data_IF_939217410171
#
_entry.id   IF_939217410171
#
_cell.length_a   1.000
_cell.length_b   1.000
_cell.length_c   1.000
_cell.angle_alpha   90.00
_cell.angle_beta   90.00
_cell.angle_gamma   90.00
#
_symmetry.space_group_name_H-M   'P 1'
#
loop_
_entity.id
_entity.type
_entity.pdbx_description
1 polymer ?
#
# COMPACT_ATOMS: atom_id res chain seq x y z
N UNK A 1 -0.62 11.33 3.07
CA UNK A 1 -0.85 11.66 1.79
C UNK A 1 -0.56 10.11 0.95
N UNK A 2 -1.16 9.67 -0.06
CA UNK A 2 -0.97 8.29 -0.97
C UNK A 2 -1.20 8.22 -2.09
N UNK A 3 -0.71 8.70 -3.07
CA UNK A 3 -0.41 8.66 -4.10
C UNK A 3 -0.75 8.05 -5.24
N UNK A 4 -0.26 7.02 -4.67
CA UNK A 4 0.03 5.47 -5.33
C UNK A 4 -1.59 4.64 -6.05
N UNK A 5 -2.82 5.20 -5.13
CA UNK A 5 -3.42 4.91 -5.59
C UNK A 5 -4.32 5.62 -6.93
N UNK A 6 -3.54 6.96 -7.22
CA UNK A 6 -4.50 7.50 -8.20
C UNK A 6 -3.45 7.29 -9.74
N UNK A 7 -2.40 5.96 -9.25
CA UNK A 7 -2.72 5.74 -10.45
C UNK A 7 -3.75 5.02 -11.62
N UNK A 8 -4.08 4.99 -13.16
CA UNK A 8 -4.67 4.47 -13.87
C UNK A 8 -5.30 2.84 -12.83
N UNK A 9 -4.53 1.95 -13.28
CA UNK A 9 -4.31 0.71 -12.52
C UNK A 9 -4.93 0.51 -11.46
N UNK A 10 -4.70 1.23 -10.11
CA UNK A 10 -5.22 1.23 -9.14
C UNK A 10 -6.52 1.78 -9.14
N UNK A 11 -6.77 2.59 -9.76
CA UNK A 11 -8.25 3.74 -9.76
C UNK A 11 -9.03 2.18 -10.39
N UNK A 12 -8.26 1.36 -11.52
CA UNK A 12 -9.23 0.48 -12.26
C UNK A 12 -9.58 -0.48 -11.09
N UNK A 13 -8.29 -0.94 -10.49
CA UNK A 13 -8.56 -2.26 -9.35
C UNK A 13 -9.22 -1.69 -8.44
N UNK A 14 -9.86 -0.46 -8.02
CA UNK A 14 -10.92 0.14 -7.11
C UNK A 14 -12.20 0.32 -7.78
N UNK A 15 -12.85 0.73 -8.57
CA UNK A 15 -13.96 0.33 -9.42
C UNK A 15 -14.42 -1.21 -9.97
N UNK A 16 -13.46 -2.07 -10.05
CA UNK A 16 -13.78 -3.32 -10.48
C UNK A 16 -13.96 -3.80 -8.28
N UNK A 17 -13.21 -3.53 -7.48
CA UNK A 17 -13.83 -3.72 -5.95
C UNK A 17 -15.22 -3.45 -5.73
N UNK A 18 -15.35 -1.91 -6.24
CA UNK A 18 -16.77 -1.62 -5.99
C UNK A 18 -17.67 -2.03 -6.64
N UNK A 19 -17.45 -2.36 -7.59
CA UNK A 19 -18.59 -3.19 -8.47
C UNK A 19 -18.76 -4.38 -8.02
N UNK A 20 -17.80 -5.12 -7.67
CA UNK A 20 -17.92 -6.50 -6.58
C UNK A 20 -17.20 -7.54 -8.01
N UNK A 21 -16.08 -6.85 -9.07
CA UNK A 21 -16.12 -7.78 -10.10
C UNK A 21 -15.46 -9.07 -9.68
N UNK A 22 -14.81 -8.80 -8.59
CA UNK A 22 -13.87 -10.05 -7.98
C UNK A 22 -14.67 -11.47 -7.56
N UNK A 23 -15.89 -11.35 -7.33
CA UNK A 23 -16.76 -12.11 -6.50
C UNK A 23 -16.10 -11.90 -5.04
N UNK A 24 -15.88 -13.13 -4.67
CA UNK A 24 -15.42 -13.48 -3.32
C UNK A 24 -14.13 -13.18 -3.12
N UNK A 25 -13.28 -12.24 -2.32
CA UNK A 25 -11.99 -12.29 -2.36
C UNK A 25 -11.53 -13.76 -1.37
N UNK A 26 -10.41 -13.93 -2.13
CA UNK A 26 -9.45 -15.14 -1.80
C UNK A 26 -8.57 -14.69 -0.62
N UNK A 27 -7.82 -13.95 -1.93
CA UNK A 27 -6.26 -13.52 -1.20
C UNK A 27 -5.89 -12.09 -1.60
N UNK A 28 -5.51 -11.05 -1.16
CA UNK A 28 -4.79 -10.05 -1.20
C UNK A 28 -3.20 -10.20 -1.04
N UNK A 29 -3.04 -9.37 -1.50
CA UNK A 29 -1.28 -8.68 -1.35
C UNK A 29 -0.76 -7.83 -1.99
N UNK A 30 -0.39 -7.02 -0.85
CA UNK A 30 -0.20 -5.01 -1.12
C UNK A 30 1.68 -4.99 -0.31
N UNK A 31 2.39 -4.28 -1.12
CA UNK A 31 3.93 -3.93 -1.05
C UNK A 31 4.10 -3.16 -1.31
N UNK A 32 5.23 -2.12 -0.57
CA UNK A 32 5.45 -1.16 -0.71
C UNK A 32 6.90 -1.06 -0.59
N UNK A 33 7.77 -1.68 -1.44
CA UNK A 33 9.19 -2.04 -1.32
C UNK A 33 10.64 -0.67 -2.16
N UNK A 34 11.39 -1.09 -1.38
CA UNK A 34 12.67 -0.23 -1.54
C UNK A 34 14.01 -1.17 -1.18
N UNK A 35 14.98 -0.45 -2.17
CA UNK A 35 16.03 -0.74 -2.02
C UNK A 35 17.33 0.47 -1.46
N UNK A 36 16.64 1.66 -0.81
CA UNK A 36 16.98 2.86 -0.68
C UNK A 36 18.44 2.73 0.48
N UNK A 37 18.08 1.47 1.41
CA UNK A 37 18.87 1.31 2.63
C UNK A 37 19.43 0.39 3.03
N UNK A 38 19.78 -0.41 1.33
CA UNK A 38 20.15 -1.48 1.90
C UNK A 38 22.01 -1.55 1.35
N UNK A 39 22.56 -0.46 1.30
CA UNK A 39 24.25 0.21 1.89
C UNK A 39 24.13 0.41 3.37
N UNK A 40 25.13 -0.49 4.32
CA UNK A 40 25.44 -0.19 5.37
C UNK A 40 26.03 0.88 5.82
N UNK A 41 27.00 1.31 4.88
CA UNK A 41 27.71 2.57 4.89
C UNK A 41 27.10 3.95 4.71
N UNK A 42 25.78 3.85 4.39
CA UNK A 42 25.05 4.76 4.15
C UNK A 42 24.97 5.52 5.15
N UNK A 43 25.20 6.76 5.32
CA UNK A 43 24.64 7.67 7.04
C UNK A 43 23.50 7.52 7.43
N UNK A 44 23.66 7.49 8.78
CA UNK A 44 21.71 7.38 9.61
C UNK A 44 21.22 8.75 9.39
N UNK A 45 19.92 8.55 9.63
CA UNK A 45 19.11 9.67 8.50
C UNK A 45 17.40 9.62 9.55
N UNK A 46 16.80 10.68 9.83
CA UNK A 46 16.03 10.57 10.77
C UNK A 46 15.22 9.47 10.56
N UNK A 47 14.77 8.72 9.64
CA UNK A 47 13.73 7.86 9.86
C UNK A 47 14.60 6.28 10.33
N UNK A 48 15.82 6.47 11.04
CA UNK A 48 15.97 5.76 11.92
C UNK A 48 16.70 5.57 13.56
N UNK A 49 16.03 6.72 13.45
CA UNK A 49 16.07 6.96 15.04
C UNK A 49 14.22 7.34 15.42
N UNK A 50 14.07 7.04 16.37
CA UNK A 50 12.60 6.82 16.95
C UNK A 50 12.52 8.09 17.32
N UNK A 51 13.07 9.06 18.05
CA UNK A 51 12.65 10.69 18.06
C UNK A 51 11.83 11.23 17.13
N UNK A 52 12.45 10.72 15.61
CA UNK A 52 11.83 11.31 14.39
C UNK A 52 10.62 10.34 13.54
N UNK A 53 11.15 9.10 13.75
CA UNK A 53 10.12 8.41 13.05
C UNK A 53 9.40 7.21 14.02
N UNK A 54 9.69 7.61 15.55
CA UNK A 54 8.44 7.07 16.13
C UNK A 54 8.57 5.59 16.23
N UNK A 55 7.57 4.58 16.58
CA UNK A 55 7.82 3.04 17.35
C UNK A 55 7.89 2.11 15.71
N UNK A 56 7.08 3.08 15.00
CA UNK A 56 6.46 2.32 14.00
C UNK A 56 7.28 1.79 12.66
N UNK A 57 9.00 2.96 12.97
CA UNK A 57 9.26 2.58 11.75
C UNK A 57 9.39 2.56 10.52
N UNK A 58 9.49 1.92 9.33
CA UNK A 58 9.01 1.35 7.93
C UNK A 58 7.61 1.35 8.07
N UNK A 59 6.70 0.99 9.13
CA UNK A 59 5.40 1.18 9.20
C UNK A 59 5.13 2.08 8.95
N UNK A 60 5.69 3.31 9.79
CA UNK A 60 5.27 4.51 9.95
C UNK A 60 5.11 5.55 8.59
N UNK A 61 6.08 5.29 7.70
CA UNK A 61 6.69 5.82 6.62
C UNK A 61 6.14 5.25 5.17
N UNK A 62 6.40 4.01 5.18
CA UNK A 62 6.00 3.23 4.31
C UNK A 62 4.43 2.46 4.31
N UNK A 63 4.05 2.43 5.17
CA UNK A 63 2.92 1.73 5.58
C UNK A 63 1.40 2.15 5.74
N UNK A 64 1.57 3.73 5.40
CA UNK A 64 0.16 4.26 5.04
C UNK A 64 -0.22 4.08 3.02
N UNK A 65 1.11 3.74 2.85
CA UNK A 65 0.82 3.46 1.52
C UNK A 65 0.22 2.20 0.77
N UNK A 66 0.65 1.39 1.71
CA UNK A 66 0.32 0.08 1.79
C UNK A 66 -1.74 -0.56 2.21
N UNK A 67 -1.63 0.41 3.04
CA UNK A 67 -2.80 -0.08 3.29
C UNK A 67 -4.01 1.15 3.04
N UNK A 68 -3.66 2.73 1.72
CA UNK A 68 -4.56 3.65 1.46
C UNK A 68 -5.32 2.27 0.38
N UNK A 69 -5.43 1.69 -0.50
CA UNK A 69 -6.24 0.94 -1.63
C UNK A 69 -6.94 -0.12 -0.66
N UNK A 70 -6.55 -1.22 0.23
CA UNK A 70 -7.40 -1.76 1.09
C UNK A 70 -8.52 -1.15 2.08
N UNK A 71 -8.22 0.19 2.95
CA UNK A 71 -8.50 0.77 3.59
C UNK A 71 -9.69 1.29 3.71
N UNK A 72 -9.43 2.03 1.50
CA UNK A 72 -10.59 2.52 0.91
C UNK A 72 -11.65 1.62 0.89
N UNK A 73 -11.23 0.72 0.26
CA UNK A 73 -12.17 -0.30 -0.07
C UNK A 73 -13.34 -0.54 0.91
N UNK A 74 -12.55 -0.38 2.25
CA UNK A 74 -13.56 -0.63 3.24
C UNK A 74 -12.86 -1.99 4.07
N UNK A 75 -12.15 -2.49 3.13
CA UNK A 75 -11.51 -4.25 4.25
C UNK A 75 -11.02 -3.39 5.87
N UNK A 76 -11.44 -4.29 6.62
CA UNK A 76 -10.83 -3.71 8.17
C UNK A 76 -10.62 -5.11 8.60
N UNK A 77 -8.74 -4.65 9.04
CA UNK A 77 -8.23 -6.09 9.79
C UNK A 77 -8.80 -6.54 10.99
N UNK A 78 -8.80 -7.49 11.09
CA UNK A 78 -9.58 -8.10 12.79
C UNK A 78 -8.56 -8.86 13.09
N UNK A 79 -7.06 -8.85 13.08
CA UNK A 79 -6.28 -8.94 13.90
C UNK A 79 -4.97 -9.35 12.65
N UNK A 80 -3.55 -9.21 13.32
CA UNK A 80 -2.59 -9.04 13.12
C UNK A 80 -1.01 -10.02 13.29
N UNK A 81 -0.69 -10.80 12.38
CA UNK A 81 0.59 -11.28 13.36
C UNK A 81 2.18 -11.11 12.20
N UNK A 82 2.41 -10.21 12.85
CA UNK A 82 3.90 -9.08 12.28
C UNK A 82 5.18 -10.03 12.32
N UNK A 83 5.98 -9.70 11.57
CA UNK A 83 7.43 -9.66 11.74
C UNK A 83 7.93 -8.68 11.58
N UNK A 84 8.57 -7.91 12.00
CA UNK A 84 9.59 -6.98 12.13
C UNK A 84 11.01 -7.11 11.95
N UNK A 85 11.59 -6.71 11.50
CA UNK A 85 13.03 -6.86 11.22
C UNK A 85 14.18 -5.33 11.08
N UNK A 86 15.15 -5.15 11.68
CA UNK A 86 16.39 -4.38 11.86
C UNK A 86 17.06 -4.95 10.71
N UNK A 87 17.66 -5.38 9.83
CA UNK A 87 18.51 -5.88 9.03
C UNK A 87 19.53 -4.91 9.10
N UNK A 88 20.12 -3.79 9.25
CA UNK A 88 20.79 -2.78 9.11
C UNK A 88 21.02 -2.34 10.64
N UNK A 89 21.24 -2.82 11.89
CA UNK A 89 21.46 -2.64 12.91
C UNK A 89 22.13 -1.01 13.56
N UNK A 90 23.21 -0.42 12.77
CA UNK A 90 23.72 0.46 12.94
C UNK A 90 24.25 0.94 11.70
N UNK A 91 24.60 2.59 11.79
CA UNK A 91 25.19 3.03 10.50
C UNK A 91 26.02 4.22 11.44
N UNK A 92 26.98 4.57 10.08
CA UNK A 92 27.74 6.05 10.31
C UNK A 92 27.19 6.90 10.83
N UNK A 93 27.47 7.70 11.19
CA UNK A 93 26.66 9.44 11.84
C UNK A 93 27.24 10.54 10.61
N UNK A 94 28.01 10.08 9.89
CA UNK A 94 28.28 11.37 9.48
C UNK A 94 29.91 12.02 9.80
N UNK A 95 30.04 11.54 11.36
CA UNK A 95 30.96 12.20 11.50
C UNK A 95 31.99 11.06 12.34
N UNK A 96 31.96 10.04 11.51
CA UNK A 96 33.26 9.22 11.92
C UNK A 96 32.95 7.69 13.33
N UNK A 97 31.85 8.24 13.50
CA UNK A 97 31.54 7.33 14.41
C UNK A 97 29.89 6.10 14.31
N UNK A 98 30.05 4.69 14.41
CA UNK A 98 28.73 4.11 14.36
C UNK A 98 27.68 4.26 15.38
N UNK A 99 26.80 4.15 14.76
CA UNK A 99 25.43 4.50 15.97
C UNK A 99 24.51 3.80 15.37
N UNK A 100 23.73 2.87 16.70
CA UNK A 100 22.67 2.35 16.20
C UNK A 100 21.23 3.05 15.72
N UNK A 101 20.88 1.84 14.76
CA UNK A 101 19.20 2.02 14.06
C UNK A 101 18.49 1.90 14.79
N UNK A 102 17.47 2.52 15.75
CA UNK A 102 16.33 2.15 16.52
C UNK A 102 15.11 1.54 16.10
N UNK A 103 14.74 2.03 14.65
CA UNK A 103 13.36 1.72 13.93
C UNK A 103 13.45 0.57 13.33
N UNK A 104 12.70 -0.07 12.77
CA UNK A 104 12.43 -1.54 11.78
C UNK A 104 12.80 -0.75 10.50
N UNK A 105 13.63 -1.74 10.25
CA UNK A 105 13.91 -1.67 8.32
C UNK A 105 12.49 -2.27 7.49
N UNK A 106 12.00 -3.22 8.13
CA UNK A 106 10.92 -4.37 7.16
C UNK A 106 10.03 -4.82 7.91
N UNK A 107 8.88 -4.57 7.30
CA UNK A 107 7.61 -5.06 8.48
C UNK A 107 7.14 -5.70 6.81
N UNK A 108 6.38 -7.16 7.68
CA UNK A 108 5.56 -8.10 7.25
C UNK A 108 4.67 -8.07 7.80
N UNK A 109 2.97 -7.99 7.48
CA UNK A 109 2.06 -8.15 8.42
C UNK A 109 1.49 -9.24 7.74
N UNK A 110 0.45 -10.13 8.49
CA UNK A 110 -0.35 -11.19 7.96
C UNK A 110 -1.67 -10.43 8.56
N UNK A 111 -2.43 -10.05 8.06
CA UNK A 111 -4.09 -10.24 8.78
C UNK A 111 -5.24 -10.88 8.41
N UNK A 112 -5.84 -11.37 8.57
CA UNK A 112 -7.20 -11.31 8.42
C UNK A 112 -8.70 -10.05 8.07
N UNK A 113 -9.06 -9.98 7.05
CA UNK A 113 -9.69 -8.70 6.68
C UNK A 113 -11.17 -9.34 7.10
N UNK A 114 -11.95 -8.43 6.63
CA UNK A 114 -13.30 -8.94 7.00
C UNK A 114 -14.16 -7.22 5.56
N UNK A 115 -14.42 -7.95 4.60
CA UNK A 115 -15.40 -7.05 3.78
C UNK A 115 -16.49 -6.71 4.11
N UNK A 116 -16.89 -5.35 4.02
CA UNK A 116 -17.95 -4.63 4.39
C UNK A 116 -19.31 -5.32 4.11
N UNK A 117 -19.56 -5.28 2.89
CA UNK A 117 -20.53 -5.64 2.04
C UNK A 117 -21.00 -7.10 2.55
N UNK A 118 -20.17 -8.04 2.65
CA UNK A 118 -20.84 -9.64 3.30
C UNK A 118 -20.24 -9.92 4.33
N UNK A 119 -19.41 -9.71 5.27
CA UNK A 119 -18.71 -10.02 6.29
C UNK A 119 -17.84 -11.51 6.06
N UNK A 120 -17.61 -11.15 4.34
CA UNK A 120 -16.35 -12.55 4.31
C UNK A 120 -14.92 -12.07 4.59
N UNK A 121 -14.44 -13.53 5.75
CA UNK A 121 -12.95 -12.83 5.99
C UNK A 121 -12.23 -13.64 4.58
N UNK A 122 -10.93 -12.73 4.65
CA UNK A 122 -9.83 -13.40 3.66
C UNK A 122 -8.71 -12.40 4.23
N UNK A 123 -7.31 -13.45 4.12
CA UNK A 123 -6.24 -13.34 4.68
C UNK A 123 -5.76 -12.24 3.53
N UNK A 124 -5.15 -11.42 4.26
CA UNK A 124 -4.17 -10.41 3.39
C UNK A 124 -2.59 -10.30 4.03
N UNK A 125 -1.93 -9.67 3.15
CA UNK A 125 -0.52 -10.09 3.38
C UNK A 125 -0.26 -8.27 3.10
N UNK A 126 0.53 -7.63 3.79
CA UNK A 126 0.85 -6.27 4.05
C UNK A 126 2.42 -5.91 3.81
N UNK A 127 3.38 -5.35 2.97
CA UNK A 127 4.88 -5.58 3.11
C UNK A 127 5.27 -4.29 3.02
N UNK A 128 6.13 -3.75 4.03
CA UNK A 128 6.70 -2.35 4.31
C UNK A 128 8.26 -2.49 4.75
N UNK A 129 8.88 -2.54 3.06
CA UNK A 129 9.80 -3.03 3.44
C UNK A 129 11.27 -1.86 2.80
N UNK A 130 12.09 -1.43 3.56
CA UNK A 130 13.50 -0.39 3.04
C UNK A 130 14.28 -0.99 2.57
N UNK A 131 14.29 -2.34 2.74
CA UNK A 131 15.57 -3.53 1.69
C UNK A 131 15.37 -4.07 1.78
N UNK A 132 15.05 -4.04 0.31
CA UNK A 132 14.31 -5.52 -0.51
C UNK A 132 15.17 -5.19 -1.70
N UNK A 133 16.23 -6.14 -1.71
CA UNK A 133 17.07 -6.29 -2.93
C UNK A 133 16.36 -6.43 -4.47
N UNK A 134 16.34 -5.67 -5.42
CA UNK A 134 16.23 -5.89 -6.75
C UNK A 134 14.32 -4.55 -6.75
N UNK A 135 14.38 -4.07 -5.70
CA UNK A 135 13.47 -3.54 -5.70
C UNK A 135 13.41 -1.91 -5.24
N UNK A 136 12.98 -0.63 -6.15
CA UNK A 136 13.14 0.45 -6.24
C UNK A 136 12.02 1.08 -6.29
N UNK A 137 11.10 1.55 -4.88
CA UNK A 137 10.32 2.32 -4.92
C UNK A 137 9.35 1.44 -5.95
N UNK A 138 9.09 0.28 -5.39
CA UNK A 138 8.01 -0.49 -6.10
C UNK A 138 6.38 -0.57 -5.24
N UNK A 139 5.59 0.20 -5.68
CA UNK A 139 4.42 -0.43 -4.94
C UNK A 139 3.49 -0.79 -5.09
N UNK A 140 2.93 -2.55 -5.20
CA UNK A 140 2.34 -3.13 -6.09
C UNK A 140 1.06 -3.76 -4.68
N UNK A 141 0.12 -4.12 -5.92
CA UNK A 141 -1.13 -4.79 -5.17
C UNK A 141 -1.17 -6.25 -6.14
N UNK A 142 -1.91 -6.99 -5.86
CA UNK A 142 -2.58 -8.11 -5.97
C UNK A 142 -3.82 -8.52 -5.23
N UNK A 143 -4.78 -8.87 -6.06
CA UNK A 143 -6.34 -8.97 -5.47
C UNK A 143 -6.93 -10.31 -6.48
N UNK A 144 -6.87 -11.74 -5.55
CA UNK A 144 -7.27 -12.94 -6.27
C UNK A 144 -9.03 -12.64 -5.59
N UNK A 145 -9.46 -13.34 -6.38
CA UNK A 145 -10.87 -13.17 -6.25
C UNK A 145 -11.43 -14.46 -7.28
N UNK A 146 -12.71 -14.90 -6.76
CA UNK A 146 -13.32 -16.18 -7.56
C UNK A 146 -13.85 -15.91 -8.93
N UNK A 147 -14.02 -14.79 -9.23
CA UNK A 147 -14.13 -14.20 -10.38
C UNK A 147 -13.14 -13.59 -11.34
N UNK A 148 -12.94 -13.10 -10.96
CA UNK A 148 -11.62 -12.52 -11.36
C UNK A 148 -10.49 -12.04 -10.51
N UNK A 149 -9.16 -11.91 -11.14
CA UNK A 149 -7.85 -11.26 -10.26
C UNK A 149 -7.28 -10.76 -10.70
N UNK A 150 -6.91 -9.68 -10.11
CA UNK A 150 -5.77 -8.11 -10.48
C UNK A 150 -4.49 -8.10 -10.21
N UNK A 151 -3.44 -8.01 -10.81
CA UNK A 151 -2.25 -7.38 -10.46
C UNK A 151 -1.63 -6.47 -10.66
N UNK A 152 -1.11 -5.50 -9.91
CA UNK A 152 -0.41 -4.26 -10.45
C UNK A 152 0.83 -3.65 -9.46
N UNK A 153 2.02 -3.47 -10.51
CA UNK A 153 3.28 -3.17 -9.81
C UNK A 153 3.35 -1.49 -10.61
N UNK A 154 4.24 -0.79 -9.77
CA UNK A 154 5.16 0.39 -10.40
C UNK A 154 6.07 0.28 -11.13
N UNK A 155 6.76 -1.45 -11.25
CA UNK A 155 7.76 -1.70 -11.99
C UNK A 155 6.94 -1.44 -13.23
N UNK A 156 6.14 -1.67 -13.58
CA UNK A 156 5.18 -1.07 -15.00
C UNK A 156 4.21 -0.62 -14.68
N UNK A 157 4.38 0.92 -15.00
CA UNK A 157 2.96 1.82 -14.62
C UNK A 157 2.08 1.73 -15.27
N UNK A 158 2.12 1.37 -16.45
CA UNK A 158 1.00 1.30 -17.75
C UNK A 158 -0.13 0.31 -17.91
N UNK A 159 0.69 -0.67 -17.57
CA UNK A 159 0.15 -2.16 -17.41
C UNK A 159 -0.38 -2.70 -16.30
N UNK A 160 -1.78 -2.63 -16.16
CA UNK A 160 -2.75 -3.91 -15.68
C UNK A 160 -2.57 -5.45 -15.55
N UNK A 161 -2.99 -6.12 -15.14
CA UNK A 161 -2.67 -7.69 -15.18
C UNK A 161 -3.90 -8.25 -14.32
N UNK A 162 -4.97 -8.90 -15.50
CA UNK A 162 -6.27 -8.94 -14.97
C UNK A 162 -6.73 -10.42 -15.51
N UNK A 163 -7.24 -11.06 -14.81
CA UNK A 163 -7.63 -12.85 -14.92
C UNK A 163 -9.65 -12.69 -14.77
N UNK A 164 -9.70 -13.15 -15.82
CA UNK A 164 -11.10 -13.54 -15.90
C UNK A 164 -11.49 -15.09 -15.44
N UNK A 165 -11.94 -15.56 -14.45
CA UNK A 165 -12.55 -17.07 -14.71
C UNK A 165 -14.06 -17.12 -15.48
N UNK A 166 -13.88 -17.67 -16.42
CA UNK A 166 -15.29 -18.26 -17.02
C UNK A 166 -15.42 -19.75 -17.37
N UNK A 167 -14.92 -21.00 -16.13
CA UNK A 167 -14.92 -21.72 -16.05
C UNK A 167 -14.00 -22.77 -16.76
N UNK A 168 -14.00 -23.81 -16.40
CA UNK A 168 -12.78 -24.94 -16.90
C UNK A 168 -11.28 -24.60 -16.43
N UNK A 169 -10.65 -25.65 -17.35
CA UNK A 169 -9.00 -25.85 -16.79
C UNK A 169 -8.43 -24.60 -16.96
N UNK A 170 -8.31 -23.60 -18.53
CA UNK A 170 -7.71 -22.40 -18.77
C UNK A 170 -7.87 -21.48 -17.66
N UNK A 171 -6.85 -21.31 -17.23
CA UNK A 171 -6.22 -19.64 -16.71
C UNK A 171 -5.50 -18.89 -17.56
N UNK A 172 -5.45 -17.70 -17.99
CA UNK A 172 -4.98 -16.86 -18.52
C UNK A 172 -4.93 -15.58 -18.27
N UNK A 173 -3.76 -14.45 -17.53
CA UNK A 173 -3.17 -13.44 -17.26
C UNK A 173 -3.30 -12.67 -18.60
N UNK A 174 -4.37 -11.57 -18.51
CA UNK A 174 -4.14 -10.63 -19.75
C UNK A 174 -3.80 -9.27 -19.26
N UNK A 175 -2.49 -9.05 -20.46
CA UNK A 175 -2.09 -7.75 -19.93
C UNK A 175 -2.82 -6.68 -20.38
N UNK A 176 -3.30 -5.49 -19.68
CA UNK A 176 -4.66 -4.15 -19.89
C UNK A 176 -3.21 -3.05 -19.48
N UNK A 177 -3.11 -2.23 -21.27
CA UNK A 177 -2.67 -1.14 -21.26
C UNK A 177 -3.94 -0.08 -20.73
N UNK A 178 -3.39 0.65 -19.69
CA UNK A 178 -4.66 1.55 -19.07
C UNK A 178 -4.42 3.23 -19.09
N UNK A 179 -3.45 3.59 -20.23
CA UNK A 179 -4.03 4.76 -20.64
C UNK A 179 -3.64 5.64 -19.29
N UNK A 180 -4.38 6.77 -19.75
CA UNK A 180 -4.21 7.92 -18.57
C UNK A 180 -6.01 8.64 -18.01
N UNK A 181 -6.82 7.13 -17.85
CA UNK A 181 -8.17 7.51 -17.31
C UNK A 181 -8.22 8.28 -15.92
N UNK A 182 -8.18 9.22 -15.83
CA UNK A 182 -8.48 10.05 -13.96
C UNK A 182 -9.31 10.66 -13.94
N UNK A 183 -9.25 11.23 -12.68
CA UNK A 183 -10.67 12.01 -12.05
C UNK A 183 -10.19 13.14 -12.78
N UNK A 184 -9.10 14.29 -12.79
CA UNK A 184 -8.63 15.33 -13.53
C UNK A 184 -7.79 15.20 -14.54
N UNK A 185 -8.32 16.34 -15.41
CA UNK A 185 -7.15 15.98 -16.63
C UNK A 185 -5.64 16.46 -16.22
N UNK A 186 -4.74 15.28 -16.72
CA UNK A 186 -3.38 15.28 -16.73
C UNK A 186 -2.48 16.48 -17.50
N UNK A 187 -1.59 17.13 -16.87
CA UNK A 187 -0.77 18.22 -17.94
C UNK A 187 -0.83 17.96 -19.40
N UNK A 188 0.09 16.14 -19.51
CA UNK A 188 0.68 16.09 -20.80
C UNK A 188 -0.63 15.26 -21.27
N UNK A 189 -1.94 15.07 -20.63
CA UNK A 189 -3.17 14.29 -21.35
C UNK A 189 -2.30 12.86 -22.17
N UNK A 190 -2.61 12.59 -23.06
CA UNK A 190 -2.55 11.66 -23.61
C UNK A 190 -0.92 11.15 -23.99
N UNK A 191 -0.35 12.39 -24.61
CA UNK A 191 0.77 12.64 -24.74
C UNK A 191 1.86 11.93 -24.37
N UNK A 192 2.25 11.33 -23.04
CA UNK A 192 2.76 11.04 -22.43
C UNK A 192 2.15 10.09 -21.18
N UNK A 193 3.35 8.94 -20.86
CA UNK A 193 3.06 7.86 -19.75
C UNK A 193 2.66 8.53 -18.62
N UNK A 194 1.58 8.53 -18.03
CA UNK A 194 1.52 8.03 -16.45
C UNK A 194 2.42 7.83 -15.45
N UNK A 195 2.75 9.14 -14.64
CA UNK A 195 3.59 8.78 -13.66
C UNK A 195 3.76 9.41 -12.51
N UNK A 196 4.51 9.24 -11.74
CA UNK A 196 4.78 9.49 -10.33
C UNK A 196 4.18 10.66 -10.20
N UNK A 197 4.31 11.99 -11.01
CA UNK A 197 4.43 13.54 -10.78
C UNK A 197 2.73 13.68 -11.40
N UNK A 198 2.63 12.57 -12.49
CA UNK A 198 0.75 12.72 -12.37
C UNK A 198 -0.05 12.49 -11.06
N UNK A 199 0.30 11.24 -10.58
CA UNK A 199 -0.76 10.69 -9.00
C UNK A 199 -0.32 12.27 -8.15
N UNK A 200 0.75 12.60 -8.19
CA UNK A 200 0.53 13.57 -7.13
C UNK A 200 -0.42 14.67 -6.87
N UNK A 201 -0.12 15.17 -8.78
CA UNK A 201 -1.27 16.10 -9.10
C UNK A 201 -2.93 15.70 -9.00
N UNK A 202 -2.70 14.41 -9.58
CA UNK A 202 -4.70 14.11 -8.89
C UNK A 202 -4.93 13.90 -7.71
N UNK A 203 -3.66 13.98 -6.76
CA UNK A 203 -4.18 13.75 -5.21
C UNK A 203 -4.31 14.70 -4.66
N UNK A 204 -3.30 16.51 -5.26
CA UNK A 204 -3.66 17.47 -4.98
C UNK A 204 -4.95 18.27 -5.41
N UNK A 205 -5.48 17.90 -6.82
CA UNK A 205 -6.70 18.09 -7.42
C UNK A 205 -7.58 17.34 -6.49
N UNK A 206 -7.54 16.23 -6.39
CA UNK A 206 -8.64 15.93 -5.09
C UNK A 206 -8.83 16.76 -4.33
N UNK A 207 -7.71 17.09 -3.19
CA UNK A 207 -7.48 17.56 -2.18
C UNK A 207 -8.18 18.84 -2.09
N UNK A 208 -7.63 19.85 -3.54
CA UNK A 208 -8.42 21.36 -3.83
C UNK A 208 -9.81 21.14 -3.74
N UNK A 209 -10.14 19.95 -5.01
CA UNK A 209 -11.68 20.30 -5.23
C UNK A 209 -12.39 19.91 -4.01
N UNK A 210 -12.47 18.82 -3.06
CA UNK A 210 -12.48 18.60 -1.75
C UNK A 210 -13.41 19.53 -0.72
N UNK A 211 -11.94 20.48 -0.83
CA UNK A 211 -11.36 22.04 -0.09
C UNK A 211 -12.30 22.92 -0.49
N UNK A 212 -12.78 23.02 -2.11
CA UNK A 212 -13.13 24.41 -2.32
C UNK A 212 -14.72 24.18 -2.53
N UNK A 213 -14.81 22.91 -2.75
CA UNK A 213 -16.25 22.31 -2.87
C UNK A 213 -17.33 21.89 -2.07
N UNK A 214 -16.85 21.78 -1.24
CA UNK A 214 -16.98 20.87 0.43
C UNK A 214 -17.86 19.91 -0.31
N UNK A 215 -17.30 19.16 -0.67
CA UNK A 215 -18.11 17.99 -1.45
C UNK A 215 -16.96 16.31 -1.55
N UNK A 216 -17.45 15.49 -1.01
CA UNK A 216 -16.31 14.27 -1.25
C UNK A 216 -16.22 14.10 -2.76
N UNK A 217 -15.47 13.73 -3.43
CA UNK A 217 -15.49 13.18 -4.49
C UNK A 217 -15.72 11.41 -4.22
N UNK A 218 -15.84 10.92 -5.25
CA UNK A 218 -16.04 9.71 -5.51
C UNK A 218 -15.14 8.25 -4.72
N UNK A 219 -15.28 7.82 -4.22
CA UNK A 219 -15.15 7.06 -3.06
C UNK A 219 -13.01 6.62 -3.67
N UNK A 220 -13.06 5.85 -4.71
CA UNK A 220 -11.74 5.79 -5.03
C UNK A 220 -10.82 7.22 -5.76
N UNK A 221 -11.76 8.25 -5.76
CA UNK A 221 -10.95 9.14 -6.53
C UNK A 221 -10.65 10.91 -5.11
N UNK A 222 -11.11 10.33 -4.10
CA UNK A 222 -10.88 11.59 -3.02
C UNK A 222 -9.52 10.84 -2.16
N UNK A 223 -9.46 12.48 -1.24
CA UNK A 223 -8.44 11.91 -0.58
C UNK A 223 -8.57 10.95 0.55
N UNK A 224 -7.04 10.58 1.34
CA UNK A 224 -7.76 9.44 3.06
C UNK A 224 -8.14 10.48 3.79
N UNK A 225 -9.20 9.65 4.48
CA UNK A 225 -9.97 9.94 5.31
C UNK A 225 -9.02 9.77 6.90
N UNK A 226 -9.37 10.42 7.58
CA UNK A 226 -9.06 10.40 9.43
C UNK A 226 -9.54 9.48 9.48
N UNK A 227 -10.66 8.95 9.33
CA UNK A 227 -11.43 7.71 9.59
C UNK A 227 -9.91 6.36 9.56
N UNK A 228 -9.91 6.66 8.02
CA UNK A 228 -8.46 5.30 7.40
C UNK A 228 -7.36 5.55 7.96
N UNK A 229 -6.59 6.65 8.61
CA UNK A 229 -6.07 7.20 8.99
C UNK A 229 -5.60 6.57 10.20
N UNK A 230 -6.91 6.56 11.58
CA UNK A 230 -6.88 6.02 12.66
C UNK A 230 -6.61 4.35 12.56
N UNK A 231 -7.33 3.74 11.30
CA UNK A 231 -7.59 2.46 11.40
C UNK A 231 -5.47 2.16 10.92
N UNK A 232 -4.67 2.94 10.16
CA UNK A 232 -3.30 2.67 10.09
C UNK A 232 -3.11 2.39 11.64
N UNK A 233 -3.48 3.56 12.23
CA UNK A 233 -2.54 3.79 13.93
C UNK A 233 -2.85 2.70 14.59
N UNK A 234 -3.68 2.01 14.35
CA UNK A 234 -4.76 0.90 14.99
C UNK A 234 -3.93 -0.45 14.67
N UNK A 235 -3.54 -0.71 13.20
CA UNK A 235 -2.98 -1.69 13.16
C UNK A 235 -1.52 -2.08 13.59
N UNK A 236 -0.85 -0.95 13.41
CA UNK A 236 0.81 -0.61 13.34
C UNK A 236 1.14 -0.86 14.82
N UNK A 237 -0.13 -0.16 16.19
CA UNK A 237 -0.24 -0.56 17.44
C UNK A 237 0.32 -1.85 17.43
N UNK A 238 -1.07 -2.89 17.24
CA UNK A 238 -0.88 -3.84 17.12
C UNK A 238 -0.08 -5.02 16.66
N UNK A 239 0.42 -4.33 15.75
CA UNK A 239 1.89 -5.47 14.65
C UNK A 239 3.49 -5.13 15.27
N UNK A 240 3.18 -3.88 16.57
CA UNK A 240 4.09 -4.03 17.50
C UNK A 240 4.10 -4.96 18.53
N UNK A 241 2.55 -4.90 19.13
CA UNK A 241 2.33 -6.08 19.88
C UNK A 241 2.58 -7.29 19.27
N UNK A 242 2.45 -7.80 18.44
CA UNK A 242 2.34 -8.47 18.02
C UNK A 242 4.09 -9.15 17.70
N UNK A 243 4.49 -8.89 17.21
CA UNK A 243 5.83 -8.53 17.38
C UNK A 243 6.43 -8.93 18.56
N UNK A 244 6.34 -8.26 19.64
CA UNK A 244 7.23 -8.33 21.15
C UNK A 244 6.56 -9.71 21.48
N UNK A 245 5.18 -10.12 21.47
CA UNK A 245 4.52 -11.02 22.10
C UNK A 245 4.95 -12.65 20.85
N UNK A 246 5.04 -12.35 19.82
CA UNK A 246 5.44 -13.37 19.19
C UNK A 246 3.64 -14.41 19.01
N UNK A 247 2.77 -13.22 19.30
CA UNK A 247 1.29 -14.05 18.73
C UNK A 247 0.53 -13.11 17.57
N UNK A 248 -0.53 -13.69 17.40
CA UNK A 248 -1.55 -12.74 16.33
C UNK A 248 -2.36 -11.78 17.53
N UNK A 249 -2.35 -10.23 17.13
CA UNK A 249 -2.87 -9.26 18.02
C UNK A 249 -4.43 -9.50 17.62
N UNK A 250 -5.93 -9.29 18.21
CA UNK A 250 -7.39 -8.91 17.55
C UNK A 250 -6.74 -7.54 17.55
N UNK A 251 -7.72 -6.88 16.52
CA UNK A 251 -8.02 -5.14 16.63
C UNK A 251 -9.05 -5.42 16.91
N UNK A 252 -9.07 -4.17 18.32
CA UNK A 252 -10.99 -3.87 18.48
C UNK A 252 -11.96 -3.28 17.35
N UNK A 253 -13.07 -3.83 17.04
CA UNK A 253 -14.38 -3.22 16.15
C UNK A 253 -14.20 -1.75 17.11
#
# INVERSE_FOLDING_TARGET
>A
ASQFFFFPAAQRIGRMIEAGAFGKIIEVNVGFLHSSDLNPDKPINWKRTRQFNGDYGCMGDLGPHVCALPFRAGWVPRNVRAVLSNVVPSRPDGHGRIVPCETWDNATLLCEMEAPDSGDMFPMTLRAHRICPGQRNNWHIEVLGTAASARYSLSDTNTLELLEYRGGDEQQWRCVEMGQETAFQSITQELAQFGLSDAILQMWAAYLYELDTDRPLARFAGCARPDETALWHKLFTAALESQTTGKTVPLPR
#
